data_IF_653029950947
#
_entry.id   IF_653029950947
#
_cell.length_a   1.000
_cell.length_b   1.000
_cell.length_c   1.000
_cell.angle_alpha   90.00
_cell.angle_beta   90.00
_cell.angle_gamma   90.00
#
_symmetry.space_group_name_H-M   'P 1'
#
loop_
_entity.id
_entity.type
_entity.pdbx_description
1 polymer ?
#
# COMPACT_ATOMS: atom_id res chain seq x y z
N UNK A 1 -9.68 10.23 9.04
CA UNK A 1 -9.60 9.12 8.07
C UNK A 1 -8.09 9.06 7.62
N UNK A 2 -7.43 9.75 7.87
CA UNK A 2 -5.31 9.64 8.07
C UNK A 2 -5.18 8.71 9.07
N UNK A 3 -5.57 8.70 10.53
CA UNK A 3 -5.21 7.85 11.29
C UNK A 3 -5.61 6.24 11.38
N UNK A 4 -6.86 6.33 10.14
CA UNK A 4 -7.44 4.75 9.82
C UNK A 4 -5.81 4.08 8.85
N UNK A 5 -6.06 4.90 7.58
CA UNK A 5 -4.32 4.88 6.84
C UNK A 5 -3.60 4.36 7.51
N UNK A 6 -3.21 5.05 8.50
CA UNK A 6 -1.79 4.96 8.94
C UNK A 6 -1.63 3.62 10.12
N UNK A 7 -3.03 3.19 10.68
CA UNK A 7 -3.16 1.53 11.40
C UNK A 7 -3.17 0.82 10.05
N UNK A 8 -3.88 0.71 8.94
CA UNK A 8 -3.97 -0.06 7.97
C UNK A 8 -2.57 -0.43 7.14
N UNK A 9 -1.86 0.79 7.24
CA UNK A 9 -0.36 0.87 6.63
C UNK A 9 0.64 0.17 7.81
N UNK A 10 0.11 0.25 9.22
CA UNK A 10 1.15 0.25 9.90
C UNK A 10 0.70 -1.46 10.13
N UNK A 11 -0.44 -1.85 10.36
CA UNK A 11 -0.63 -3.11 10.32
C UNK A 11 -0.37 -4.33 9.35
N UNK A 12 -0.57 -3.35 8.01
CA UNK A 12 0.23 -4.26 6.81
C UNK A 12 1.98 -4.77 6.98
N UNK A 13 2.44 -3.42 7.52
CA UNK A 13 4.18 -3.57 7.78
C UNK A 13 3.95 -4.55 8.95
N UNK A 14 3.71 -4.74 9.99
CA UNK A 14 3.48 -5.53 10.83
C UNK A 14 3.62 -6.47 11.06
N UNK A 15 2.50 -7.18 9.72
CA UNK A 15 2.61 -8.54 9.68
C UNK A 15 2.81 -8.85 8.96
N UNK A 16 3.52 -8.50 7.39
CA UNK A 16 5.18 -8.92 6.64
C UNK A 16 5.98 -9.01 7.38
N UNK A 17 6.57 -8.32 8.54
CA UNK A 17 7.26 -8.59 9.24
C UNK A 17 7.86 -9.30 10.10
N UNK A 18 6.36 -9.79 11.35
CA UNK A 18 6.68 -10.70 11.70
C UNK A 18 6.45 -12.01 11.32
N UNK A 19 6.00 -12.48 9.77
CA UNK A 19 5.89 -13.50 8.73
C UNK A 19 6.21 -13.38 7.46
N UNK A 20 7.86 -12.48 7.68
CA UNK A 20 8.78 -12.43 6.67
C UNK A 20 8.95 -13.84 5.25
N UNK A 21 8.83 -14.64 6.15
CA UNK A 21 9.55 -16.37 5.59
C UNK A 21 8.28 -16.59 4.23
N UNK A 22 7.12 -16.53 5.26
CA UNK A 22 5.62 -16.90 4.34
C UNK A 22 5.10 -15.34 3.36
N UNK A 23 5.73 -14.48 3.80
CA UNK A 23 5.22 -12.94 2.38
C UNK A 23 6.68 -13.40 1.27
N UNK A 24 7.78 -14.01 1.53
CA UNK A 24 8.64 -13.89 0.82
C UNK A 24 8.43 -14.99 -0.39
N UNK A 25 7.25 -16.08 0.14
CA UNK A 25 7.04 -17.95 -0.55
C UNK A 25 5.59 -16.53 -1.10
N UNK A 26 5.22 -16.11 -0.48
CA UNK A 26 3.60 -15.64 -1.73
C UNK A 26 4.57 -14.74 -3.01
N UNK A 27 5.39 -13.69 -2.42
CA UNK A 27 5.59 -13.17 -3.62
C UNK A 27 7.06 -13.76 -4.92
N UNK A 28 7.57 -15.08 -4.48
CA UNK A 28 8.24 -15.95 -5.04
C UNK A 28 7.09 -16.85 -6.08
N UNK A 29 6.22 -17.10 -5.19
CA UNK A 29 4.99 -17.74 -6.28
C UNK A 29 4.31 -16.92 -7.23
N UNK A 30 4.48 -15.71 -6.73
CA UNK A 30 4.04 -14.95 -8.09
C UNK A 30 4.77 -15.33 -9.62
N UNK A 31 5.97 -15.24 -9.42
CA UNK A 31 7.10 -15.73 -10.41
C UNK A 31 7.36 -14.62 -11.87
N UNK A 32 6.78 -13.51 -10.59
CA UNK A 32 6.88 -11.90 -11.92
C UNK A 32 8.38 -11.37 -11.50
N UNK A 33 8.98 -11.26 -10.60
CA UNK A 33 10.11 -10.39 -9.72
C UNK A 33 11.20 -11.55 -10.47
N UNK A 34 12.88 -11.17 -10.76
CA UNK A 34 13.85 -11.85 -10.92
C UNK A 34 14.49 -11.83 -9.29
N UNK A 35 14.94 -13.01 -9.51
CA UNK A 35 15.93 -13.56 -8.19
C UNK A 35 16.63 -12.71 -7.30
N UNK A 36 16.84 -11.92 -8.22
CA UNK A 36 17.84 -10.60 -7.34
C UNK A 36 17.04 -9.34 -6.65
N UNK A 37 15.48 -9.50 -7.33
CA UNK A 37 14.51 -8.53 -6.84
C UNK A 37 14.17 -8.96 -5.27
N UNK A 38 14.06 -10.08 -4.61
CA UNK A 38 13.63 -10.82 -3.72
C UNK A 38 14.39 -10.46 -2.53
N UNK A 39 15.64 -10.13 -3.01
CA UNK A 39 16.91 -9.99 -1.67
C UNK A 39 16.11 -9.00 -1.35
N UNK A 40 15.48 -7.63 -2.42
CA UNK A 40 15.14 -6.46 -1.38
C UNK A 40 13.64 -6.41 -1.06
N UNK A 41 13.04 -7.73 -0.83
CA UNK A 41 11.83 -7.57 -0.72
C UNK A 41 11.55 -7.30 1.01
N UNK A 42 12.65 -7.37 1.71
CA UNK A 42 12.66 -6.79 3.14
C UNK A 42 12.32 -4.68 3.36
N UNK A 43 12.50 -4.27 2.06
CA UNK A 43 12.61 -3.04 1.88
C UNK A 43 10.72 -2.78 2.52
N UNK A 44 9.80 -3.81 1.20
CA UNK A 44 8.66 -3.53 1.53
C UNK A 44 7.79 -3.35 3.13
N UNK A 45 7.90 -4.15 3.82
CA UNK A 45 7.61 -4.16 4.92
C UNK A 45 8.08 -2.72 5.87
N UNK A 46 9.48 -2.01 5.92
CA UNK A 46 9.79 -1.16 6.37
C UNK A 46 9.27 0.38 5.21
N UNK A 47 9.27 0.59 4.27
CA UNK A 47 8.58 1.48 3.58
C UNK A 47 6.91 1.80 3.79
N UNK A 48 6.32 0.32 4.03
CA UNK A 48 4.81 0.47 4.55
C UNK A 48 4.86 1.41 6.35
N UNK A 49 5.68 0.60 6.89
CA UNK A 49 6.40 0.90 8.42
C UNK A 49 6.42 2.37 8.32
N UNK A 50 7.51 3.12 7.45
CA UNK A 50 7.84 4.57 7.62
C UNK A 50 6.84 5.46 6.94
N UNK A 51 5.60 4.90 5.69
CA UNK A 51 4.47 5.59 5.45
C UNK A 51 2.93 5.95 6.98
N UNK A 52 3.26 4.84 7.30
CA UNK A 52 2.29 5.11 8.32
C UNK A 52 3.20 5.77 9.47
N UNK A 53 4.24 5.58 9.84
CA UNK A 53 5.14 6.37 11.01
C UNK A 53 5.08 7.81 10.24
N UNK A 54 5.29 8.17 8.81
CA UNK A 54 4.81 9.46 8.46
C UNK A 54 3.29 10.14 8.49
N UNK A 55 2.61 9.35 8.19
CA UNK A 55 0.83 9.48 8.72
C UNK A 55 0.88 10.37 9.93
N UNK A 56 1.27 8.95 10.73
CA UNK A 56 0.79 9.66 12.33
C UNK A 56 1.86 10.47 12.72
N UNK A 57 3.07 11.02 12.09
CA UNK A 57 3.60 12.66 12.99
C UNK A 57 3.10 13.46 12.05
N UNK A 58 2.57 13.72 10.76
CA UNK A 58 1.44 14.28 10.35
C UNK A 58 0.10 15.13 11.12
N UNK A 59 0.17 13.43 11.67
CA UNK A 59 -1.28 13.80 13.03
C UNK A 59 -0.65 14.45 14.20
N UNK A 60 -0.79 16.03 14.06
CA UNK A 60 -0.13 16.50 15.07
C UNK A 60 0.93 18.23 15.40
N UNK A 61 1.43 17.88 14.58
CA UNK A 61 2.48 19.11 14.22
C UNK A 61 1.63 20.09 13.12
N UNK A 62 2.17 21.38 13.84
CA UNK A 62 1.93 22.41 12.90
C UNK A 62 2.82 22.59 11.49
N UNK A 63 3.74 21.76 11.09
CA UNK A 63 4.21 21.39 10.13
C UNK A 63 3.46 20.90 8.85
N UNK A 64 2.05 20.53 9.21
CA UNK A 64 1.49 19.63 9.07
C UNK A 64 1.63 19.20 7.52
N UNK A 65 1.05 20.12 6.67
CA UNK A 65 0.52 19.99 5.31
C UNK A 65 2.40 19.23 4.77
N UNK A 66 3.37 20.25 5.00
CA UNK A 66 4.25 19.69 3.88
C UNK A 66 5.09 18.16 4.10
N UNK A 67 5.00 17.74 5.35
CA UNK A 67 5.06 16.26 5.71
C UNK A 67 4.04 15.15 5.03
N UNK A 68 2.70 15.23 5.51
CA UNK A 68 1.14 15.53 5.12
C UNK A 68 1.57 14.52 3.66
N UNK A 69 2.10 16.16 2.86
CA UNK A 69 2.01 16.02 1.47
C UNK A 69 3.02 14.82 0.65
N UNK A 70 4.28 15.12 1.88
CA UNK A 70 5.46 14.06 1.07
C UNK A 70 4.95 12.79 1.20
N UNK A 71 4.30 12.50 2.25
CA UNK A 71 3.97 10.94 2.82
C UNK A 71 2.53 10.38 1.77
N UNK A 72 1.70 11.03 1.94
CA UNK A 72 0.91 11.14 0.96
C UNK A 72 1.29 10.87 -0.77
N UNK A 73 1.95 11.23 -1.32
CA UNK A 73 2.59 11.60 -2.71
C UNK A 73 3.20 9.37 -2.47
N UNK A 74 3.98 9.85 -1.11
CA UNK A 74 4.80 8.52 -1.34
C UNK A 74 3.53 6.88 -1.08
N UNK A 75 2.64 7.02 -0.30
CA UNK A 75 1.81 6.05 -0.40
C UNK A 75 0.91 5.89 -1.35
N UNK A 76 0.60 6.72 -2.27
CA UNK A 76 -0.14 7.19 -4.04
C UNK A 76 0.91 6.09 -4.95
N UNK A 77 2.87 6.64 -4.61
CA UNK A 77 3.24 5.93 -5.88
C UNK A 77 3.97 4.65 -5.13
N UNK A 78 3.59 4.11 -3.92
CA UNK A 78 4.08 2.51 -3.51
C UNK A 78 2.39 1.64 -4.17
N UNK A 79 1.29 2.32 -3.98
CA UNK A 79 -0.05 1.63 -4.00
C UNK A 79 -0.20 1.31 -5.68
N UNK A 80 0.68 2.39 -6.31
CA UNK A 80 0.96 2.74 -8.10
C UNK A 80 1.92 1.59 -8.58
N UNK A 81 3.12 1.57 -7.94
CA UNK A 81 4.12 -0.20 -8.17
C UNK A 81 3.28 -1.28 -7.69
N UNK A 82 2.24 -1.48 -6.55
CA UNK A 82 1.98 -2.46 -6.04
C UNK A 82 0.73 -2.82 -6.92
N UNK A 83 -0.20 -2.17 -7.57
CA UNK A 83 -1.06 -2.34 -8.50
C UNK A 83 -0.23 -2.41 -9.54
N UNK A 84 0.53 -1.98 -10.30
CA UNK A 84 1.78 -2.17 -11.78
C UNK A 84 2.08 -3.75 -11.50
N UNK A 85 2.87 -4.30 -10.17
CA UNK A 85 2.97 -5.63 -9.64
C UNK A 85 2.14 -6.26 -10.00
N UNK A 86 0.90 -6.36 -9.43
CA UNK A 86 -0.40 -7.31 -8.98
C UNK A 86 -0.98 -7.66 -10.75
N UNK A 87 -1.09 -6.23 -11.67
CA UNK A 87 -1.14 -6.48 -12.76
C UNK A 87 -0.55 -7.59 -13.75
N UNK A 88 0.95 -7.64 -13.31
CA UNK A 88 1.53 -8.74 -13.64
C UNK A 88 1.74 -10.15 -13.36
N UNK A 89 0.64 -10.81 -12.18
CA UNK A 89 0.92 -11.56 -11.51
C UNK A 89 -0.71 -12.55 -12.27
N UNK A 90 -0.36 -13.62 -12.35
CA UNK A 90 -2.05 -14.62 -13.32
C UNK A 90 -2.46 -14.61 -12.11
N UNK A 91 -3.82 -14.53 -13.07
CA UNK A 91 -5.29 -14.30 -11.81
C UNK A 91 -5.37 -15.55 -10.97
N UNK A 92 -5.21 -16.68 -11.82
CA UNK A 92 -5.03 -17.97 -11.00
C UNK A 92 -4.23 -18.10 -9.47
N UNK A 93 -2.77 -17.43 -9.61
CA UNK A 93 -2.04 -17.45 -8.84
C UNK A 93 -2.45 -16.44 -7.53
N UNK A 94 -3.14 -15.17 -7.94
CA UNK A 94 -3.61 -14.17 -6.97
C UNK A 94 -4.61 -14.83 -6.35
N UNK A 95 -5.85 -15.79 -6.87
CA UNK A 95 -6.57 -16.65 -6.45
C UNK A 95 -5.78 -17.95 -5.30
N UNK A 96 -4.91 -18.47 -5.91
CA UNK A 96 -4.24 -19.43 -4.89
C UNK A 96 -3.62 -18.96 -3.43
N UNK A 97 -2.95 -17.91 -3.77
CA UNK A 97 -1.95 -17.25 -2.67
C UNK A 97 -1.82 -15.72 -2.46
N UNK A 98 -3.36 -15.35 -2.87
CA UNK A 98 -3.61 -14.11 -2.25
C UNK A 98 -2.35 -12.86 -3.08
N UNK A 99 -2.35 -11.68 -2.39
CA UNK A 99 -2.08 -10.43 -2.86
C UNK A 99 -0.71 -10.14 -2.36
N UNK A 100 -0.12 -10.95 -1.09
CA UNK A 100 0.97 -10.87 0.19
C UNK A 100 0.60 -9.46 0.64
N UNK A 101 -0.85 -9.06 0.18
CA UNK A 101 -1.18 -7.48 1.50
C UNK A 101 -1.05 -7.47 3.11
N UNK A 102 -1.16 -9.01 3.72
CA UNK A 102 -1.53 -8.79 4.64
C UNK A 102 -0.77 -10.33 5.40
N UNK A 103 0.42 -10.76 4.67
CA UNK A 103 0.97 -11.98 4.65
C UNK A 103 0.47 -13.67 4.18
N UNK A 104 0.65 -14.49 5.04
CA UNK A 104 0.41 -16.00 4.76
C UNK A 104 -0.98 -15.66 5.00
N UNK A 105 -1.62 -15.25 6.38
CA UNK A 105 -2.57 -14.84 6.88
C UNK A 105 -3.47 -14.25 6.43
N UNK A 106 -3.31 -13.23 5.30
CA UNK A 106 -4.12 -12.46 4.62
C UNK A 106 -5.10 -13.32 3.96
N UNK A 107 -6.34 -12.69 3.79
CA UNK A 107 -7.63 -13.65 3.32
C UNK A 107 -6.96 -13.74 1.66
N UNK A 108 -7.00 -14.85 1.31
CA UNK A 108 -7.02 -14.92 0.17
C UNK A 108 -8.77 -14.62 -0.09
N UNK A 109 -8.28 -13.42 -0.86
CA UNK A 109 -9.14 -12.31 -0.85
C UNK A 109 -10.34 -13.16 -1.92
N UNK A 110 -11.66 -13.13 -1.36
CA UNK A 110 -12.76 -13.87 -1.96
C UNK A 110 -12.78 -14.18 -3.44
N UNK A 111 -12.79 -15.28 -3.14
CA UNK A 111 -11.88 -16.04 -4.70
C UNK A 111 -13.39 -16.33 -5.54
N UNK A 112 -13.85 -14.57 -6.06
CA UNK A 112 -14.41 -14.48 -7.25
C UNK A 112 -15.06 -13.44 -7.73
N UNK A 113 -14.39 -12.35 -7.26
CA UNK A 113 -13.83 -11.04 -8.18
C UNK A 113 -13.10 -11.25 -9.42
N UNK A 114 -13.71 -10.97 -10.93
CA UNK A 114 -12.85 -10.95 -11.78
C UNK A 114 -11.70 -9.79 -12.01
N UNK A 115 -10.76 -10.06 -12.67
CA UNK A 115 -9.62 -9.34 -12.63
C UNK A 115 -9.68 -7.64 -13.11
N UNK A 116 -11.00 -7.18 -14.15
CA UNK A 116 -11.16 -6.06 -13.73
C UNK A 116 -11.82 -5.38 -13.22
N UNK A 117 -12.45 -6.25 -11.91
CA UNK A 117 -13.18 -5.23 -10.69
C UNK A 117 -11.56 -5.07 -9.63
N UNK A 118 -10.30 -6.25 -9.72
CA UNK A 118 -9.67 -6.19 -8.87
C UNK A 118 -8.55 -4.59 -9.22
N UNK A 119 -8.65 -4.49 -10.61
CA UNK A 119 -8.12 -3.13 -11.15
C UNK A 119 -8.58 -1.92 -10.94
N UNK A 120 -10.20 -2.40 -11.40
CA UNK A 120 -11.00 -0.57 -11.01
C UNK A 120 -10.69 -0.17 -9.19
N UNK A 121 -11.00 -1.54 -8.39
CA UNK A 121 -10.78 -1.63 -6.81
C UNK A 121 -9.69 -1.14 -6.41
N UNK A 122 -8.48 -0.92 -7.25
CA UNK A 122 -6.92 -0.75 -6.97
C UNK A 122 -7.33 1.05 -7.49
N UNK A 123 -7.26 1.25 -9.00
CA UNK A 123 -7.72 2.45 -9.37
C UNK A 123 -8.30 3.12 -8.34
N UNK A 124 -9.54 2.73 -7.85
CA UNK A 124 -10.68 3.44 -7.37
C UNK A 124 -9.76 4.17 -5.28
N UNK A 125 -8.96 3.51 -5.59
CA UNK A 125 -8.54 3.64 -3.98
C UNK A 125 -7.44 4.40 -4.24
N UNK A 126 -6.25 4.39 -5.21
CA UNK A 126 -5.69 5.20 -5.30
C UNK A 126 -6.53 7.06 -6.05
N UNK A 127 -7.20 6.94 -7.01
CA UNK A 127 -7.87 7.97 -7.14
C UNK A 127 -8.45 8.56 -5.77
N UNK A 128 -8.83 7.40 -4.93
CA UNK A 128 -9.70 8.41 -3.67
C UNK A 128 -8.63 8.77 -2.65
N UNK A 129 -7.45 8.39 -2.71
CA UNK A 129 -5.94 9.00 -1.98
C UNK A 129 -5.77 10.40 -2.36
N UNK A 130 -5.48 10.21 -3.58
CA UNK A 130 -4.75 11.06 -4.70
C UNK A 130 -6.32 12.45 -4.60
N UNK A 131 -7.08 12.51 -4.49
CA UNK A 131 -8.22 13.36 -4.52
C UNK A 131 -8.24 13.85 -2.63
N UNK A 132 -7.88 12.95 -1.83
CA UNK A 132 -7.75 13.69 -0.60
C UNK A 132 -6.51 14.29 -0.44
N UNK A 133 -5.56 13.60 -0.77
CA UNK A 133 -4.28 14.96 -1.10
C UNK A 133 -4.43 16.22 -1.71
N UNK A 134 -5.44 16.29 -2.86
CA UNK A 134 -5.84 17.59 -3.30
C UNK A 134 -6.69 18.04 -2.41
N UNK A 135 -7.56 17.89 -1.96
CA UNK A 135 -8.58 18.15 -1.39
C UNK A 135 -8.58 18.79 0.31
N UNK A 136 -6.88 18.17 0.80
CA UNK A 136 -6.60 18.87 1.75
C UNK A 136 -5.64 19.78 1.75
N UNK A 137 -4.85 20.08 0.21
CA UNK A 137 -4.50 20.90 -0.15
C UNK A 137 -4.91 22.36 -0.56
N UNK A 138 -6.04 22.08 -1.15
CA UNK A 138 -7.27 23.08 -1.27
C UNK A 138 -7.15 23.71 0.12
N UNK A 139 -7.64 23.09 1.29
CA UNK A 139 -8.32 23.43 2.63
C UNK A 139 -7.45 24.18 2.94
N UNK A 140 -5.96 23.81 2.85
CA UNK A 140 -5.09 24.61 3.22
C UNK A 140 -5.27 26.12 2.96
N UNK A 141 -4.62 25.81 1.23
CA UNK A 141 -4.90 27.35 0.55
C UNK A 141 -5.89 28.55 1.23
N UNK A 142 -6.99 28.01 1.36
CA UNK A 142 -8.66 28.91 2.13
C UNK A 142 -8.51 29.72 3.04
N UNK A 143 -7.41 28.85 3.93
CA UNK A 143 -7.77 29.16 5.28
C UNK A 143 -6.45 30.25 6.16
N UNK A 144 -5.28 30.38 4.47
CA UNK A 144 -4.09 31.26 4.56
C UNK A 144 -4.59 32.60 3.89
N UNK A 145 -5.64 32.71 3.01
CA UNK A 145 -6.44 33.46 1.95
C UNK A 145 -7.55 34.57 2.90
#
# INVERSE_FOLDING_TARGET
MSTLLAVIWCFAALVKALDYQGFQEVVTTHAVLPGSALSFLWVVPLGEGALALGILNAVGTASRVRILRRVLIGAVLTLMLFAAYIALVPGAIIEAVGCGCFGVGGTRLISGIPLSARMTSLALAGLMIAAHAFAYEWSVKSQSA
#
